data_IF_156993737318
#
_entry.id   IF_156993737318
#
_cell.length_a   1.000
_cell.length_b   1.000
_cell.length_c   1.000
_cell.angle_alpha   90.00
_cell.angle_beta   90.00
_cell.angle_gamma   90.00
#
_symmetry.space_group_name_H-M   'P 1'
#
loop_
_entity.id
_entity.type
_entity.pdbx_description
1 polymer ?
#
# COMPACT_ATOMS: atom_id res chain seq x y z
N UNK A 1 20.15 7.35 10.13
CA UNK A 1 20.23 7.76 8.62
C UNK A 1 18.72 7.44 8.49
N UNK A 2 18.39 8.68 7.86
CA UNK A 2 16.92 8.99 7.59
C UNK A 2 16.58 8.07 6.38
N UNK A 3 15.99 6.98 7.15
CA UNK A 3 15.63 6.33 5.40
C UNK A 3 14.10 6.90 4.81
N UNK A 4 13.74 7.41 3.36
CA UNK A 4 12.78 7.79 2.82
C UNK A 4 11.57 7.09 3.24
N UNK A 5 10.53 7.52 3.27
CA UNK A 5 9.29 6.62 3.89
C UNK A 5 9.37 5.33 2.35
N UNK A 6 8.34 4.17 3.21
CA UNK A 6 8.20 3.46 2.07
C UNK A 6 7.18 3.66 1.33
N UNK A 7 7.40 3.90 -0.12
CA UNK A 7 6.06 3.51 -1.69
C UNK A 7 5.30 2.70 -1.75
N UNK A 8 4.10 3.05 -1.52
CA UNK A 8 2.83 2.12 -1.39
C UNK A 8 2.48 2.22 -2.57
N UNK A 9 2.01 2.23 -3.84
CA UNK A 9 1.11 1.80 -4.10
C UNK A 9 -0.08 0.90 -4.61
N UNK A 10 -1.53 1.57 -4.37
CA UNK A 10 -2.34 0.68 -3.99
C UNK A 10 -3.18 0.54 -5.10
N UNK A 11 -3.77 -0.68 -5.50
CA UNK A 11 -5.07 -0.81 -6.59
C UNK A 11 -5.55 -1.72 -6.40
N UNK A 12 -6.53 -1.78 -6.50
CA UNK A 12 -8.42 -1.98 -7.23
C UNK A 12 -8.29 -2.90 -8.66
N UNK A 13 -8.97 -4.08 -8.54
CA UNK A 13 -8.63 -4.67 -10.20
C UNK A 13 -10.12 -3.99 -11.48
N UNK A 14 -10.38 -2.87 -10.74
CA UNK A 14 -10.89 -2.03 -11.46
C UNK A 14 -11.37 -0.62 -10.04
N UNK A 15 -11.50 0.45 -11.47
CA UNK A 15 -11.55 2.00 -10.04
C UNK A 15 -12.94 1.50 -9.05
N UNK A 16 -12.90 1.29 -7.94
CA UNK A 16 -14.26 1.05 -6.95
C UNK A 16 -13.88 1.80 -6.02
N UNK A 17 -12.87 2.84 -5.39
CA UNK A 17 -12.75 3.98 -4.45
C UNK A 17 -11.70 2.90 -3.34
N UNK A 18 -11.15 1.44 -3.22
CA UNK A 18 -10.86 1.17 -1.91
C UNK A 18 -9.56 1.64 -2.10
N UNK A 19 -8.73 1.90 -3.65
CA UNK A 19 -7.23 2.18 -3.51
C UNK A 19 -7.29 3.66 -3.02
N UNK A 20 -8.41 4.59 -3.59
CA UNK A 20 -8.15 6.03 -3.08
C UNK A 20 -8.43 6.28 -1.71
N UNK A 21 -9.26 5.53 -1.02
CA UNK A 21 -9.63 5.32 0.45
C UNK A 21 -8.26 5.13 1.34
N UNK A 22 -7.52 4.19 0.90
CA UNK A 22 -5.90 3.77 1.64
C UNK A 22 -5.25 4.71 1.37
N UNK A 23 -5.02 5.67 0.47
CA UNK A 23 -4.60 6.68 -0.10
C UNK A 23 -4.68 7.92 1.42
N UNK A 24 -6.16 8.26 1.17
CA UNK A 24 -6.36 9.32 2.10
C UNK A 24 -6.43 8.70 3.55
N UNK A 25 -6.29 7.99 4.20
CA UNK A 25 -6.26 7.20 4.95
C UNK A 25 -4.51 7.32 6.10
N UNK A 26 -3.66 7.38 4.76
CA UNK A 26 -2.52 7.45 4.76
C UNK A 26 -1.47 9.24 4.74
N UNK A 27 -2.58 9.98 4.62
CA UNK A 27 -2.02 11.16 4.98
C UNK A 27 -2.25 11.82 6.42
N UNK A 28 -2.53 11.31 7.09
CA UNK A 28 -2.26 11.24 8.69
C UNK A 28 -0.92 11.23 8.73
N UNK A 29 -0.64 12.28 9.87
CA UNK A 29 1.04 12.72 9.68
C UNK A 29 1.92 11.75 10.36
N UNK A 30 1.27 10.44 11.47
CA UNK A 30 1.48 9.42 11.79
C UNK A 30 2.05 8.42 10.91
N UNK A 31 1.58 8.05 10.39
CA UNK A 31 1.23 7.30 8.86
C UNK A 31 2.80 8.14 8.16
N UNK A 32 2.14 8.90 6.78
CA UNK A 32 3.23 10.03 6.30
C UNK A 32 4.62 10.17 6.46
N UNK A 33 4.68 9.98 7.91
CA UNK A 33 6.50 9.87 8.50
C UNK A 33 7.02 8.74 7.85
N UNK A 34 6.26 7.84 7.62
CA UNK A 34 6.80 6.04 7.48
C UNK A 34 6.79 5.65 6.31
N UNK A 35 4.91 6.13 5.03
CA UNK A 35 4.72 5.78 4.39
C UNK A 35 4.18 6.79 3.85
N UNK A 36 4.81 6.33 1.84
CA UNK A 36 4.46 7.65 1.02
C UNK A 36 3.29 6.59 0.31
N UNK A 37 2.42 6.89 -0.05
CA UNK A 37 1.03 5.93 -0.56
C UNK A 37 0.25 6.54 -1.64
N UNK A 38 0.80 6.06 -2.96
CA UNK A 38 -0.31 6.32 -4.18
C UNK A 38 -1.60 5.79 -4.48
N UNK A 39 -2.75 5.94 -5.09
CA UNK A 39 -3.54 4.89 -5.44
C UNK A 39 -3.74 4.93 -6.91
N UNK A 40 -3.51 3.64 -7.46
CA UNK A 40 -3.58 3.68 -8.94
C UNK A 40 -5.14 3.67 -9.87
N UNK A 41 -5.63 3.71 -10.71
CA UNK A 41 -6.80 3.98 -11.34
C UNK A 41 -7.12 2.38 -10.96
N UNK A 42 -6.47 1.78 -11.30
CA UNK A 42 -6.69 0.15 -11.66
C UNK A 42 -5.49 -0.87 -11.57
N UNK A 43 -5.34 -1.70 -11.09
CA UNK A 43 -4.34 -2.83 -11.95
C UNK A 43 -3.97 -3.21 -13.40
N UNK A 44 -5.08 -3.04 -13.81
CA UNK A 44 -4.96 -3.21 -15.32
C UNK A 44 -4.20 -1.76 -15.80
N UNK A 45 -3.89 -0.85 -15.82
CA UNK A 45 -3.50 0.53 -16.20
C UNK A 45 -2.22 0.70 -15.73
N UNK A 46 -1.58 0.01 -14.28
CA UNK A 46 -0.38 0.34 -14.37
C UNK A 46 0.49 0.70 -15.35
N UNK A 47 1.09 1.38 -14.98
CA UNK A 47 2.88 1.49 -16.36
C UNK A 47 3.76 1.13 -15.53
N UNK A 48 5.25 1.55 -16.38
CA UNK A 48 6.10 0.93 -15.60
C UNK A 48 6.82 1.85 -14.91
N UNK A 49 6.17 3.46 -15.02
CA UNK A 49 6.65 4.37 -14.29
C UNK A 49 6.46 3.75 -12.83
N UNK A 50 5.14 3.48 -12.55
CA UNK A 50 4.13 3.29 -10.95
C UNK A 50 4.68 2.01 -10.51
N UNK A 51 5.27 0.85 -11.10
CA UNK A 51 5.81 -0.15 -11.04
C UNK A 51 7.44 0.49 -10.26
N UNK A 52 8.27 1.14 -10.52
CA UNK A 52 9.54 1.97 -10.82
C UNK A 52 9.45 2.45 -9.35
N UNK A 53 8.40 3.42 -9.34
CA UNK A 53 8.20 4.47 -8.38
C UNK A 53 7.83 3.33 -7.00
N UNK A 54 7.57 2.57 -7.16
CA UNK A 54 6.33 1.38 -5.80
C UNK A 54 7.78 0.90 -5.32
N UNK A 55 7.76 0.63 -3.84
CA UNK A 55 9.01 -0.47 -2.92
C UNK A 55 7.64 -1.40 -3.01
N UNK A 56 6.35 -1.16 -2.65
CA UNK A 56 5.02 -2.20 -2.65
C UNK A 56 4.20 -1.91 -3.80
N UNK A 57 3.75 -2.65 -4.06
CA UNK A 57 2.31 -2.93 -5.21
C UNK A 57 1.32 -3.74 -4.61
N UNK A 58 0.49 -2.98 -3.47
CA UNK A 58 -0.76 -3.32 -2.97
C UNK A 58 -1.47 -3.03 -3.44
N UNK A 59 -2.72 -5.13 -3.55
CA UNK A 59 -3.70 -5.06 -3.94
C UNK A 59 -4.64 -5.22 -3.16
N UNK A 60 -5.65 -4.24 -3.18
CA UNK A 60 -7.22 -4.62 -2.05
C UNK A 60 -7.16 -6.03 -1.75
N UNK A 61 -7.71 -6.65 -2.71
CA UNK A 61 -8.19 -7.86 -2.78
C UNK A 61 -8.23 -9.08 -3.52
N UNK A 62 -8.19 -10.28 -3.35
CA UNK A 62 -7.71 -11.33 -4.35
C UNK A 62 -8.10 -11.41 -5.71
N UNK A 63 -9.05 -10.76 -6.69
CA UNK A 63 -9.02 -10.41 -7.77
C UNK A 63 -8.41 -9.42 -8.22
N UNK A 64 -7.94 -8.11 -7.74
CA UNK A 64 -6.54 -7.59 -7.88
C UNK A 64 -5.13 -8.21 -7.85
N UNK A 65 -5.62 -9.14 -6.71
CA UNK A 65 -4.17 -9.66 -6.69
C UNK A 65 -3.82 -10.40 -7.95
N UNK A 66 -4.55 -11.45 -8.47
CA UNK A 66 -4.64 -12.12 -9.02
C UNK A 66 -4.15 -11.50 -10.87
N UNK A 67 -4.71 -9.99 -10.75
CA UNK A 67 -4.00 -9.37 -11.75
C UNK A 67 -2.82 -8.32 -11.68
N UNK A 68 -1.83 -8.97 -10.43
CA UNK A 68 -0.51 -8.31 -10.63
C UNK A 68 0.53 -8.19 -11.81
N UNK A 69 0.94 -7.44 -12.20
CA UNK A 69 1.93 -8.08 -13.16
C UNK A 69 2.98 -8.70 -13.12
N UNK A 70 2.94 -9.18 -14.44
CA UNK A 70 4.11 -10.08 -14.54
C UNK A 70 5.01 -9.73 -14.22
N UNK A 71 5.62 -8.48 -15.26
CA UNK A 71 7.07 -8.09 -15.47
C UNK A 71 6.62 -6.48 -14.24
N UNK A 72 8.17 -6.33 -13.02
CA UNK A 72 7.67 -5.52 -12.29
C UNK A 72 9.10 -5.73 -12.27
N UNK A 73 9.96 -4.35 -11.30
CA UNK A 73 11.08 -4.14 -10.86
C UNK A 73 11.70 -5.49 -9.70
N UNK A 74 12.72 -5.66 -9.36
CA UNK A 74 13.11 -6.82 -7.92
C UNK A 74 12.92 -5.96 -7.15
N UNK A 75 12.99 -4.34 -6.52
CA UNK A 75 12.38 -3.73 -6.13
C UNK A 75 11.33 -3.26 -5.85
N UNK A 76 10.31 -3.42 -6.54
CA UNK A 76 9.06 -3.50 -6.05
C UNK A 76 8.55 -4.87 -5.56
N UNK A 77 7.89 -4.87 -4.43
CA UNK A 77 7.28 -5.89 -3.91
C UNK A 77 5.97 -6.18 -3.90
N UNK A 78 5.05 -7.24 -4.06
CA UNK A 78 3.53 -7.60 -3.88
C UNK A 78 2.88 -7.90 -2.85
N UNK A 79 2.01 -7.19 -2.24
CA UNK A 79 1.40 -7.27 -1.03
C UNK A 79 -0.30 -7.71 -1.24
N UNK A 80 -0.64 -8.54 -0.89
CA UNK A 80 -2.79 -8.33 -1.04
C UNK A 80 -2.82 -8.10 0.39
N UNK A 81 -3.86 -7.67 0.04
CA UNK A 81 -4.75 -6.90 1.45
C UNK A 81 -6.39 -7.74 0.66
N UNK A 82 -7.19 -7.54 2.17
CA UNK A 82 -8.17 -8.26 1.61
C UNK A 82 -8.90 -7.01 2.13
N UNK A 83 -9.47 -6.26 2.07
CA UNK A 83 -10.50 -5.18 2.11
C UNK A 83 -12.04 -5.36 1.86
N UNK A 84 -12.32 -5.05 2.81
CA UNK A 84 -14.51 -4.85 2.56
C UNK A 84 -14.44 -4.56 1.34
N UNK A 85 -15.38 -4.81 1.12
CA UNK A 85 -16.27 -4.00 -0.51
C UNK A 85 -16.26 -2.43 -0.52
N UNK A 86 -15.93 -1.85 -1.28
CA UNK A 86 -16.42 -0.41 -1.23
C UNK A 86 -17.58 -0.18 -1.07
N UNK A 87 -17.57 1.15 -0.04
CA UNK A 87 -19.06 1.13 1.31
C UNK A 87 -19.64 0.17 1.87
N UNK A 88 -18.89 -0.58 2.23
CA UNK A 88 -19.02 -1.69 3.52
C UNK A 88 -18.80 -1.00 4.73
N UNK A 89 -19.45 -1.25 6.14
CA UNK A 89 -19.10 -0.09 7.15
C UNK A 89 -17.83 -0.66 7.48
N UNK A 90 -17.31 -1.60 7.52
CA UNK A 90 -15.52 -2.11 8.38
C UNK A 90 -15.08 -1.61 7.06
N UNK A 91 -15.21 -1.08 5.44
CA UNK A 91 -13.67 -1.21 4.73
C UNK A 91 -13.04 0.20 5.13
N UNK A 92 -13.61 1.22 6.15
CA UNK A 92 -12.24 1.98 6.76
C UNK A 92 -11.55 1.75 7.68
N UNK A 93 -11.76 0.45 8.71
CA UNK A 93 -11.76 0.70 9.74
C UNK A 93 -10.58 -0.57 9.14
N UNK A 94 -10.62 -1.46 8.22
CA UNK A 94 -9.69 -1.79 8.02
C UNK A 94 -8.79 -1.84 6.71
N UNK A 95 -8.72 -0.67 6.44
CA UNK A 95 -7.88 0.29 5.50
C UNK A 95 -6.86 0.73 6.86
N UNK A 96 -7.10 1.59 7.55
CA UNK A 96 -6.52 1.93 8.62
C UNK A 96 -5.92 0.87 9.36
N UNK A 97 -6.28 0.02 9.63
CA UNK A 97 -6.09 -1.39 10.53
C UNK A 97 -4.91 -1.98 9.57
N UNK A 98 -5.06 -1.99 8.12
CA UNK A 98 -3.49 -2.60 7.04
C UNK A 98 -2.25 -1.62 7.33
N UNK A 99 -2.73 -0.18 7.40
CA UNK A 99 -1.72 0.78 7.36
C UNK A 99 -0.88 0.74 8.51
N UNK A 100 -1.63 0.97 10.13
CA UNK A 100 -1.25 0.65 11.45
C UNK A 100 -0.17 -0.38 11.04
N UNK A 101 -0.74 -1.83 10.33
CA UNK A 101 0.01 -3.16 10.60
C UNK A 101 1.27 -2.84 9.65
N UNK A 102 1.49 -2.12 9.18
CA UNK A 102 2.57 -2.06 8.06
C UNK A 102 3.58 -1.11 9.14
N UNK A 103 3.24 0.05 9.32
CA UNK A 103 3.94 1.47 10.59
C UNK A 103 4.51 0.47 11.84
N UNK A 104 3.17 -0.37 12.42
CA UNK A 104 4.52 -1.03 13.56
C UNK A 104 4.82 -2.07 13.37
N UNK A 105 5.38 -2.74 12.01
CA UNK A 105 6.71 -3.57 11.71
C UNK A 105 7.57 -2.38 11.22
N UNK A 106 7.30 -1.41 10.41
CA UNK A 106 8.45 -0.54 10.69
C UNK A 106 9.11 0.09 11.21
N UNK A 107 8.10 0.19 12.42
CA UNK A 107 8.67 1.17 14.15
C UNK A 107 9.06 0.08 15.10
N UNK A 108 8.98 -1.21 14.49
CA UNK A 108 10.10 -2.31 15.43
C UNK A 108 11.12 -2.63 14.86
N UNK A 109 11.50 -2.76 13.32
CA UNK A 109 12.82 -2.83 12.72
C UNK A 109 13.63 -1.59 13.55
N UNK A 110 13.01 -0.36 13.35
CA UNK A 110 13.91 0.75 13.56
C UNK A 110 14.08 1.11 14.68
N UNK A 111 13.41 0.46 16.07
CA UNK A 111 14.01 0.37 17.30
C UNK A 111 15.13 -0.82 17.60
N UNK A 112 15.07 -1.65 16.82
CA UNK A 112 16.45 -3.07 16.59
C UNK A 112 17.58 -2.04 16.32
N UNK A 113 17.38 -1.79 14.69
CA UNK A 113 17.96 -0.70 14.11
C UNK A 113 19.36 0.55 15.34
N UNK A 114 18.49 0.86 16.30
CA UNK A 114 19.33 1.68 17.20
C UNK A 114 19.93 1.15 18.53
N UNK A 115 19.91 -0.03 18.43
CA UNK A 115 19.92 -1.17 19.85
C UNK A 115 21.58 -1.38 19.50
N UNK A 116 21.81 -1.58 18.22
CA UNK A 116 23.05 -1.73 17.96
C UNK A 116 24.11 -0.28 17.35
#
# INVERSE_FOLDING_TARGET
MYKRPARLLVAALTDDGRARLVERFACQPVLAQWLEVRSAASMRRLDRADLEWADLLVAVDDAAARAFPSERPATCHLRRWRLPAAGAPSVEAAAASALNCIVGGMRMLARMDAAD
#
